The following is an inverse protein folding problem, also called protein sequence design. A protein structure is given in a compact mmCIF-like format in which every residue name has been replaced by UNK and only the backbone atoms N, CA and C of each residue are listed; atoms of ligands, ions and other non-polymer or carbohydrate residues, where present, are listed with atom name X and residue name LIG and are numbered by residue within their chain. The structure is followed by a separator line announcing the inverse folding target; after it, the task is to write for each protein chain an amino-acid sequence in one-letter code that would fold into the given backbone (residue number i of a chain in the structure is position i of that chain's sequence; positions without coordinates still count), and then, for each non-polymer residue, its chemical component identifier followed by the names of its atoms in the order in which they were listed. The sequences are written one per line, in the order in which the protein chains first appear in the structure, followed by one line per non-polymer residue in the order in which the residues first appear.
data_IF_809099381358
#
_entry.id   IF_809099381358
#
_cell.length_a   1.000
_cell.length_b   1.000
_cell.length_c   1.000
_cell.angle_alpha   90.00
_cell.angle_beta   90.00
_cell.angle_gamma   90.00
#
_symmetry.space_group_name_H-M   'P 1'
#
loop_
_entity.id
_entity.type
_entity.pdbx_description
1 polymer ?
#
# COMPACT_ATOMS: atom_id res chain seq x y z
N UNK A 1 -9.58 -9.11 43.57
CA UNK A 1 -10.37 -9.24 42.55
C UNK A 1 -10.68 -10.31 41.80
N UNK A 2 -11.56 -11.06 41.19
CA UNK A 2 -11.37 -11.80 40.63
C UNK A 2 -9.83 -12.08 39.55
N UNK A 3 -9.38 -13.13 38.91
CA UNK A 3 -8.40 -13.11 38.25
C UNK A 3 -9.07 -13.23 36.90
N UNK A 4 -8.79 -12.52 36.07
CA UNK A 4 -9.02 -12.82 34.69
C UNK A 4 -9.30 -13.89 33.89
N UNK A 5 -10.07 -14.51 33.37
CA UNK A 5 -10.41 -15.25 32.70
C UNK A 5 -9.07 -15.35 31.92
N UNK A 6 -8.31 -16.46 31.35
CA UNK A 6 -7.48 -16.63 30.32
C UNK A 6 -8.24 -16.39 29.22
N UNK A 7 -7.71 -15.36 28.53
CA UNK A 7 -8.00 -14.84 27.28
C UNK A 7 -7.79 -16.45 26.67
N UNK A 8 -9.00 -16.79 25.65
CA UNK A 8 -8.99 -18.27 25.24
C UNK A 8 -8.46 -18.23 23.65
N UNK A 9 -7.69 -16.89 23.44
CA UNK A 9 -6.71 -17.07 22.07
C UNK A 9 -5.19 -16.55 22.66
N UNK A 10 -5.09 -16.40 23.35
CA UNK A 10 -3.43 -16.64 23.82
C UNK A 10 -2.73 -18.04 23.29
N UNK A 11 -3.26 -19.28 23.90
CA UNK A 11 -2.73 -20.40 23.76
C UNK A 11 -2.34 -20.61 22.12
N UNK A 12 -3.76 -20.39 21.26
CA UNK A 12 -4.22 -21.48 20.13
C UNK A 12 -3.00 -20.50 19.19
N UNK A 13 -2.86 -19.25 18.80
CA UNK A 13 -1.80 -18.81 17.70
C UNK A 13 -0.74 -18.56 17.88
N UNK A 14 -0.09 -18.79 19.15
CA UNK A 14 1.51 -18.57 19.10
C UNK A 14 2.21 -19.58 18.25
N UNK A 15 2.26 -20.86 18.43
CA UNK A 15 2.75 -22.30 18.14
C UNK A 15 2.85 -22.71 17.12
N UNK A 16 1.85 -22.80 16.22
CA UNK A 16 0.91 -23.94 15.91
C UNK A 16 -0.05 -23.36 14.67
N UNK A 17 0.88 -22.67 13.30
CA UNK A 17 -0.31 -22.45 12.15
C UNK A 17 -1.08 -23.02 12.10
N UNK A 18 -1.30 -24.56 11.75
CA UNK A 18 -2.20 -25.78 11.87
C UNK A 18 -3.55 -26.55 12.37
N UNK A 19 -2.91 -25.39 13.76
CA UNK A 19 -4.20 -25.43 14.40
C UNK A 19 -4.91 -24.47 14.26
N UNK A 20 -4.79 -23.35 14.12
CA UNK A 20 -5.58 -22.27 13.81
C UNK A 20 -6.66 -22.57 12.58
N UNK A 21 -5.97 -23.29 11.40
CA UNK A 21 -6.53 -23.49 10.36
C UNK A 21 -7.72 -24.73 11.27
N UNK A 22 -7.50 -25.42 11.96
CA UNK A 22 -8.14 -26.74 12.36
C UNK A 22 -9.36 -25.64 13.47
N UNK A 23 -8.99 -24.90 13.86
CA UNK A 23 -10.04 -23.75 15.00
C UNK A 23 -10.95 -23.60 13.88
N UNK A 24 -11.03 -22.69 12.72
CA UNK A 24 -11.37 -22.04 11.83
C UNK A 24 -12.50 -22.96 11.17
N UNK A 25 -11.42 -24.49 10.62
CA UNK A 25 -12.20 -25.03 9.91
C UNK A 25 -13.67 -25.90 10.43
N UNK A 26 -13.81 -25.35 12.60
CA UNK A 26 -15.01 -25.33 12.96
C UNK A 26 -16.47 -24.25 13.15
N UNK A 27 -16.14 -23.10 12.53
CA UNK A 27 -16.85 -21.77 12.70
C UNK A 27 -17.80 -22.31 11.22
N UNK A 28 -18.81 -21.86 11.68
CA UNK A 28 -19.63 -21.21 10.36
C UNK A 28 -18.88 -20.24 9.33
N UNK A 29 -19.60 -19.68 8.41
CA UNK A 29 -19.21 -19.11 7.07
C UNK A 29 -19.71 -17.39 7.31
N UNK A 30 -20.39 -17.28 8.58
CA UNK A 30 -20.79 -15.84 9.18
C UNK A 30 -19.61 -16.01 9.82
N UNK A 31 -19.66 -16.82 11.02
CA UNK A 31 -18.31 -16.54 12.11
C UNK A 31 -17.14 -16.21 11.40
N UNK A 32 -16.73 -16.79 10.42
CA UNK A 32 -15.44 -16.69 9.64
C UNK A 32 -15.64 -15.12 8.93
N UNK A 33 -16.56 -14.69 8.08
CA UNK A 33 -16.80 -13.39 7.60
C UNK A 33 -16.69 -12.52 8.87
N UNK A 34 -16.94 -12.18 9.84
CA UNK A 34 -16.89 -11.86 11.27
C UNK A 34 -15.43 -11.37 11.48
N UNK A 35 -15.00 -12.89 11.82
CA UNK A 35 -13.31 -13.06 12.59
C UNK A 35 -12.61 -12.20 11.25
N UNK A 36 -12.50 -12.29 9.40
CA UNK A 36 -11.76 -11.70 8.60
C UNK A 36 -12.05 -10.21 9.20
N UNK A 37 -13.22 -9.53 8.94
CA UNK A 37 -13.18 -8.39 8.81
C UNK A 37 -12.28 -7.98 10.02
N UNK A 38 -12.84 -8.52 11.24
CA UNK A 38 -12.52 -8.43 12.97
C UNK A 38 -10.70 -8.13 13.13
N UNK A 39 -9.84 -9.09 12.29
CA UNK A 39 -8.65 -8.71 12.16
C UNK A 39 -8.17 -7.61 11.13
N UNK A 40 -8.97 -7.62 10.10
CA UNK A 40 -8.38 -6.38 9.33
C UNK A 40 -8.85 -5.27 9.71
N UNK A 41 -9.76 -4.76 10.44
CA UNK A 41 -9.91 -3.84 11.33
C UNK A 41 -8.86 -3.84 12.35
N UNK A 42 -8.46 -4.79 13.14
CA UNK A 42 -6.88 -4.56 14.37
C UNK A 42 -6.19 -3.90 13.66
N UNK A 43 -5.63 -4.84 12.21
CA UNK A 43 -4.62 -4.65 11.19
C UNK A 43 -4.72 -2.95 11.11
N UNK A 44 -5.89 -2.24 10.84
CA UNK A 44 -5.72 -0.60 10.14
C UNK A 44 -5.84 -0.43 11.92
N UNK A 45 -5.97 -0.42 12.75
CA UNK A 45 -6.04 0.32 14.16
C UNK A 45 -4.92 0.05 14.45
N UNK A 46 -4.31 -1.22 14.16
CA UNK A 46 -2.33 -1.10 14.81
C UNK A 46 -1.98 0.26 14.14
N UNK A 47 -1.90 -0.17 12.75
CA UNK A 47 -1.12 0.61 11.67
C UNK A 47 -1.42 2.57 12.25
N UNK A 48 -2.66 2.74 12.47
CA UNK A 48 -2.83 3.87 12.59
C UNK A 48 -2.48 4.58 14.28
N UNK A 49 -2.52 3.37 14.90
CA UNK A 49 -1.54 4.11 16.35
C UNK A 49 -0.40 3.60 16.52
N UNK A 50 0.34 3.22 15.82
CA UNK A 50 1.80 2.95 15.55
C UNK A 50 2.49 4.35 15.99
N UNK A 51 1.99 5.87 15.73
CA UNK A 51 2.30 6.63 16.02
C UNK A 51 3.56 7.40 15.06
N UNK A 52 4.61 6.78 14.57
CA UNK A 52 5.81 7.60 14.19
C UNK A 52 5.42 7.60 12.30
N UNK A 53 4.47 8.01 12.11
CA UNK A 53 4.29 8.16 10.87
C UNK A 53 4.45 8.68 9.86
N UNK A 54 5.18 10.55 10.55
CA UNK A 54 5.80 11.67 10.29
C UNK A 54 7.50 11.44 9.83
N UNK A 55 7.96 10.77 10.97
CA UNK A 55 9.76 10.04 10.95
C UNK A 55 9.22 9.31 9.47
N UNK A 56 8.36 8.14 9.27
CA UNK A 56 8.18 7.24 8.14
C UNK A 56 8.33 8.02 6.88
N UNK A 57 7.14 9.11 6.98
CA UNK A 57 7.35 9.79 5.61
C UNK A 57 8.54 10.76 5.44
N UNK A 58 9.08 11.36 6.29
CA UNK A 58 10.45 12.24 6.46
C UNK A 58 11.60 11.06 5.87
N UNK A 59 11.82 9.96 6.38
CA UNK A 59 12.44 8.85 5.41
C UNK A 59 12.12 8.44 4.18
N UNK A 60 11.16 7.87 4.15
CA UNK A 60 10.47 8.02 2.33
C UNK A 60 10.56 8.88 1.65
N UNK A 61 10.59 10.56 2.10
CA UNK A 61 11.70 11.53 1.16
C UNK A 61 12.57 11.31 0.47
N UNK A 62 13.59 10.89 1.89
CA UNK A 62 15.09 10.46 1.53
C UNK A 62 15.23 9.88 0.40
N UNK A 63 14.59 8.71 0.76
CA UNK A 63 14.45 6.93 0.49
C UNK A 63 13.96 6.37 -0.78
N UNK A 64 12.38 6.93 -1.04
CA UNK A 64 11.60 6.32 -1.82
C UNK A 64 11.31 6.92 -3.23
N UNK A 65 12.35 7.74 -3.69
CA UNK A 65 12.63 8.70 -4.87
C UNK A 65 13.99 7.76 -5.28
N UNK A 66 13.75 7.65 -6.96
CA UNK A 66 14.86 7.08 -8.17
C UNK A 66 15.43 8.60 -8.38
N UNK A 67 16.62 7.78 -9.12
CA UNK A 67 17.20 9.26 -9.86
C UNK A 67 16.59 9.49 -11.22
N UNK A 68 15.64 8.91 -11.85
CA UNK A 68 14.54 9.63 -12.52
C UNK A 68 13.25 10.72 -12.14
N UNK A 69 13.43 10.65 -10.58
CA UNK A 69 13.10 11.48 -9.59
C UNK A 69 11.12 11.06 -9.18
N UNK A 70 10.96 9.65 -9.90
CA UNK A 70 9.71 8.86 -9.40
C UNK A 70 9.84 7.86 -8.65
N UNK A 71 8.94 7.64 -7.81
CA UNK A 71 8.47 6.96 -6.85
C UNK A 71 9.36 5.48 -7.28
N UNK A 72 9.94 4.79 -5.46
CA UNK A 72 10.33 3.61 -5.79
C UNK A 72 9.10 2.56 -6.00
N UNK A 73 9.01 1.22 -5.98
CA UNK A 73 8.67 0.30 -5.57
C UNK A 73 8.46 0.55 -4.27
N UNK A 74 7.09 0.16 -3.47
CA UNK A 74 6.65 0.14 -2.27
C UNK A 74 7.29 -1.14 -1.25
N UNK A 75 7.23 -0.11 -0.15
CA UNK A 75 7.68 -1.03 1.01
C UNK A 75 7.15 -1.16 2.09
N UNK A 76 7.43 -2.13 3.38
CA UNK A 76 7.10 -2.58 4.73
C UNK A 76 7.84 -1.81 5.52
N UNK A 77 7.13 -0.86 6.47
CA UNK A 77 7.98 -0.33 7.81
C UNK A 77 6.90 -0.44 8.96
N UNK A 78 6.93 -1.31 9.21
CA UNK A 78 6.00 -2.07 11.07
C UNK A 78 5.12 -2.62 10.23
N UNK A 79 3.85 -1.46 10.88
CA UNK A 79 2.15 -1.86 10.09
C UNK A 79 1.79 -1.40 9.10
N UNK A 80 3.13 -0.44 8.34
CA UNK A 80 2.64 0.27 7.63
C UNK A 80 3.53 -0.22 5.84
N UNK A 81 2.70 0.10 4.72
CA UNK A 81 3.28 0.18 3.63
C UNK A 81 3.32 1.32 3.16
N UNK A 82 4.82 1.84 3.10
CA UNK A 82 5.06 2.99 2.18
C UNK A 82 5.34 3.25 1.09
N UNK A 83 4.66 3.91 0.01
CA UNK A 83 3.84 3.93 -1.30
C UNK A 83 4.47 5.17 -1.67
N UNK A 84 5.41 5.19 -2.53
CA UNK A 84 6.22 6.77 -3.02
C UNK A 84 5.30 6.92 -4.63
N UNK A 85 4.73 7.99 -4.15
CA UNK A 85 4.63 8.63 -6.07
C UNK A 85 5.08 9.52 -6.69
N UNK A 86 5.20 10.33 -7.93
CA UNK A 86 5.70 11.36 -8.57
C UNK A 86 5.71 11.56 -9.07
N UNK A 87 5.62 12.98 -10.17
CA UNK A 87 5.53 13.19 -11.15
C UNK A 87 6.60 14.28 -11.55
N UNK A 88 7.43 14.32 -12.45
CA UNK A 88 8.14 14.93 -13.34
C UNK A 88 8.02 15.52 -14.46
N UNK A 89 7.83 16.89 -14.68
CA UNK A 89 7.49 17.39 -15.73
C UNK A 89 8.93 17.08 -16.79
N UNK A 90 8.79 16.91 -17.93
CA UNK A 90 9.15 17.30 -19.41
C UNK A 90 9.58 18.43 -20.26
N UNK A 91 8.12 18.70 -20.02
CA UNK A 91 7.99 20.21 -20.80
C UNK A 91 6.02 20.92 -19.85
N UNK A 92 5.96 21.73 -21.00
CA UNK A 92 4.89 22.41 -20.63
C UNK A 92 3.51 21.36 -20.78
N UNK A 93 3.51 20.50 -21.90
CA UNK A 93 2.81 19.72 -22.15
C UNK A 93 3.01 17.93 -21.73
N UNK A 94 4.15 18.12 -21.39
CA UNK A 94 4.53 16.33 -21.27
C UNK A 94 5.24 16.29 -19.57
N UNK A 95 4.97 14.91 -19.11
CA UNK A 95 5.47 14.35 -17.78
C UNK A 95 5.45 13.19 -17.83
N UNK A 96 6.77 12.47 -17.10
CA UNK A 96 6.38 11.27 -16.71
C UNK A 96 6.14 10.71 -14.99
N UNK A 97 5.23 9.96 -14.39
CA UNK A 97 4.73 9.56 -13.55
C UNK A 97 4.87 8.00 -12.61
N UNK A 98 4.69 8.33 -11.90
CA UNK A 98 4.91 6.76 -11.15
C UNK A 98 3.94 7.21 -10.15
N UNK A 99 2.62 6.36 -9.77
CA UNK A 99 2.16 6.22 -8.54
C UNK A 99 1.39 5.28 -8.41
N UNK A 100 1.06 4.68 -7.03
CA UNK A 100 0.05 3.66 -6.91
C UNK A 100 -1.06 3.36 -6.71
N UNK A 101 -1.83 2.43 -7.55
CA UNK A 101 -3.24 2.36 -6.92
C UNK A 101 -3.67 1.40 -5.84
N UNK A 102 -4.64 1.13 -5.15
CA UNK A 102 -5.04 0.17 -4.20
C UNK A 102 -6.41 -0.22 -4.32
N UNK A 103 -6.50 -1.46 -4.49
CA UNK A 103 -7.93 -2.46 -4.78
C UNK A 103 -8.35 -1.87 -5.93
N UNK A 104 -8.01 -1.44 -7.53
CA UNK A 104 -8.45 -0.62 -8.67
C UNK A 104 -8.80 0.93 -8.39
N UNK A 105 -8.47 1.28 -7.13
CA UNK A 105 -8.62 2.68 -7.27
C UNK A 105 -7.12 3.09 -6.69
N UNK A 106 -7.13 4.77 -7.22
CA UNK A 106 -5.82 5.39 -6.71
C UNK A 106 -5.60 5.53 -5.76
N UNK A 107 -4.27 5.37 -4.97
CA UNK A 107 -4.17 5.57 -3.25
C UNK A 107 -4.36 6.76 -2.62
N UNK A 108 -4.90 8.51 -3.35
CA UNK A 108 -5.71 8.92 -3.13
C UNK A 108 -7.06 8.89 -2.47
N UNK A 109 -7.62 7.91 -3.18
CA UNK A 109 -8.60 7.68 -3.34
C UNK A 109 -9.37 6.37 -2.10
N UNK A 110 -8.50 5.82 -2.15
CA UNK A 110 -8.49 4.70 -1.16
C UNK A 110 -8.87 5.23 0.18
N UNK A 111 -9.70 3.92 0.78
CA UNK A 111 -10.23 4.02 2.13
C UNK A 111 -9.18 3.79 3.30
N UNK A 112 -8.40 2.58 2.46
CA UNK A 112 -7.14 2.28 3.19
C UNK A 112 -5.73 3.33 3.74
N UNK A 113 -5.97 4.92 3.18
CA UNK A 113 -5.11 5.62 2.98
C UNK A 113 -4.80 6.36 4.26
N UNK A 114 -3.85 6.22 5.37
CA UNK A 114 -3.53 6.56 6.56
C UNK A 114 -3.00 8.07 6.26
N UNK A 115 -2.34 8.42 5.78
CA UNK A 115 -1.37 9.54 5.67
C UNK A 115 -1.11 9.58 4.35
N UNK A 116 -0.72 10.88 3.40
CA UNK A 116 -0.15 11.23 2.32
C UNK A 116 0.68 12.82 2.85
N UNK A 117 1.99 12.71 2.43
CA UNK A 117 2.20 13.91 2.50
C UNK A 117 2.99 14.54 1.18
N UNK A 118 2.81 15.55 -0.07
CA UNK A 118 3.17 15.56 -1.05
C UNK A 118 3.87 17.41 -0.82
N UNK A 119 5.15 16.90 -2.16
CA UNK A 119 5.62 18.09 -1.74
C UNK A 119 6.27 18.63 -3.17
N UNK A 120 5.74 19.71 -3.96
CA UNK A 120 6.05 20.21 -4.95
C UNK A 120 7.89 20.49 -5.01
N UNK A 121 8.18 20.15 -6.82
CA UNK A 121 9.10 20.68 -6.75
C UNK A 121 9.21 22.10 -8.00
N UNK A 122 9.16 23.31 -7.59
CA UNK A 122 8.93 24.28 -8.52
C UNK A 122 10.00 24.62 -9.15
N UNK A 123 10.16 24.91 -10.57
CA UNK A 123 11.32 25.09 -11.39
C UNK A 123 11.27 24.79 -13.03
N UNK A 124 12.19 24.29 -13.69
CA UNK A 124 12.01 24.02 -15.03
C UNK A 124 11.83 22.68 -15.22
N UNK A 125 11.92 21.74 -14.15
CA UNK A 125 11.76 20.55 -14.06
C UNK A 125 10.41 20.61 -13.10
N UNK A 126 9.26 21.17 -13.40
CA UNK A 126 8.30 21.08 -12.49
C UNK A 126 7.87 20.05 -12.29
N UNK A 127 7.34 19.67 -10.66
CA UNK A 127 6.56 18.26 -10.36
C UNK A 127 6.32 18.39 -9.04
N UNK A 128 6.04 17.01 -8.43
CA UNK A 128 5.95 16.76 -7.34
C UNK A 128 5.91 15.27 -6.85
N UNK A 129 6.70 15.10 -5.54
CA UNK A 129 7.05 13.45 -5.20
C UNK A 129 5.82 13.31 -4.04
N UNK A 130 5.29 12.25 -3.71
CA UNK A 130 4.28 12.52 -2.72
C UNK A 130 5.33 10.59 -1.95
N UNK A 131 4.44 10.72 -0.56
CA UNK A 131 4.33 9.46 0.20
C UNK A 131 3.29 9.08 1.22
N UNK A 132 2.78 8.39 0.48
CA UNK A 132 1.82 7.67 1.04
C UNK A 132 1.88 6.60 1.90
N UNK A 133 0.79 6.59 3.22
CA UNK A 133 0.95 5.20 4.24
C UNK A 133 -0.45 4.29 3.93
N UNK A 134 0.02 3.40 3.41
CA UNK A 134 -1.30 1.65 3.77
C UNK A 134 -0.85 1.11 5.33
N UNK A 135 -2.43 0.64 5.66
CA UNK A 135 -1.78 -0.27 6.68
C UNK A 135 -1.59 -1.47 6.00
N UNK A 136 -0.64 -2.19 6.87
CA UNK A 136 -0.45 -3.61 6.16
C UNK A 136 -1.32 -4.69 6.40
N UNK A 137 -2.57 -4.91 5.00
CA UNK A 137 -3.70 -5.50 4.93
C UNK A 137 -3.68 -7.23 4.29
N UNK A 138 -3.68 -8.40 4.90
CA UNK A 138 -3.85 -9.34 4.40
C UNK A 138 -4.89 -9.14 3.14
N UNK A 139 -4.31 -9.25 1.81
CA UNK A 139 -5.12 -9.70 0.49
C UNK A 139 -5.43 -7.92 -0.43
N UNK A 140 -4.38 -7.43 0.34
CA UNK A 140 -4.76 -6.10 -0.41
C UNK A 140 -3.95 -5.84 -1.81
N UNK A 141 -4.62 -5.43 -2.62
CA UNK A 141 -4.07 -5.19 -3.59
C UNK A 141 -3.39 -3.90 -3.92
N UNK A 142 -1.89 -3.89 -4.94
CA UNK A 142 -1.39 -2.76 -5.13
C UNK A 142 -1.04 -2.89 -6.45
N UNK A 143 -1.06 -1.67 -7.42
CA UNK A 143 -0.69 -1.93 -8.95
C UNK A 143 0.52 -0.60 -9.01
N UNK A 144 1.87 -0.96 -8.97
CA UNK A 144 2.72 0.54 -9.30
C UNK A 144 2.85 0.94 -10.98
N UNK A 145 1.96 1.80 -11.00
CA UNK A 145 1.96 2.04 -12.23
C UNK A 145 2.78 3.10 -12.81
N UNK A 146 3.54 2.84 -13.77
CA UNK A 146 4.25 3.81 -14.52
C UNK A 146 3.65 4.54 -15.72
N UNK A 147 3.76 6.13 -15.89
CA UNK A 147 2.69 6.50 -16.97
C UNK A 147 3.72 7.41 -17.72
N UNK A 148 3.23 8.22 -18.57
CA UNK A 148 3.54 9.02 -19.33
C UNK A 148 2.23 9.79 -19.70
N UNK A 149 2.52 11.32 -19.51
CA UNK A 149 1.77 12.17 -20.21
C UNK A 149 2.42 12.99 -21.37
N UNK A 150 1.36 13.07 -22.51
CA UNK A 150 2.06 13.57 -23.64
C UNK A 150 0.85 14.54 -24.40
N UNK A 151 0.55 15.67 -25.20
CA UNK A 151 -0.21 16.48 -25.75
C UNK A 151 -1.66 15.80 -26.21
N UNK A 152 -1.18 14.67 -26.53
CA UNK A 152 -2.23 13.51 -26.49
C UNK A 152 -3.45 12.70 -25.87
N UNK A 153 -2.71 13.03 -24.45
CA UNK A 153 -3.46 12.01 -23.68
C UNK A 153 -2.26 11.47 -22.65
N UNK A 154 -3.25 10.71 -21.01
CA UNK A 154 -1.80 10.22 -20.26
C UNK A 154 -2.05 8.45 -21.08
N UNK A 155 -0.72 8.13 -21.12
CA UNK A 155 -0.67 6.64 -21.35
C UNK A 155 0.00 5.87 -20.32
N UNK A 156 -0.37 4.71 -19.80
CA UNK A 156 0.41 3.55 -18.99
C UNK A 156 1.38 2.65 -19.47
N UNK A 157 2.70 2.87 -19.55
CA UNK A 157 3.80 2.25 -19.84
C UNK A 157 3.97 0.82 -19.57
N UNK A 158 4.14 1.06 -17.62
CA UNK A 158 4.28 -0.31 -16.76
C UNK A 158 3.57 -0.84 -15.76
N UNK A 159 3.48 -1.49 -15.28
CA UNK A 159 2.77 -1.68 -13.85
C UNK A 159 3.46 -2.75 -13.79
N UNK A 160 3.66 -3.19 -12.23
CA UNK A 160 4.20 -3.45 -11.02
C UNK A 160 3.35 -4.30 -9.93
N UNK A 161 2.66 -5.29 -9.91
CA UNK A 161 1.62 -5.51 -8.92
C UNK A 161 2.25 -6.53 -7.62
N UNK A 162 1.35 -5.92 -6.09
CA UNK A 162 1.80 -6.79 -5.35
C UNK A 162 0.52 -7.01 -4.55
N UNK A 163 0.74 -8.02 -3.68
CA UNK A 163 -0.11 -8.23 -3.01
C UNK A 163 0.46 -9.04 -1.34
N UNK A 164 -0.45 -8.07 -0.51
CA UNK A 164 -0.28 -8.33 0.83
C UNK A 164 -0.34 -10.01 1.33
N UNK A 165 0.27 -10.46 1.56
CA UNK A 165 0.47 -11.93 1.93
C UNK A 165 0.94 -12.29 3.16
N UNK A 166 0.54 -12.99 4.54
CA UNK A 166 1.49 -13.03 5.22
C UNK A 166 1.99 -12.32 6.34
N UNK A 167 1.52 -11.18 5.95
CA UNK A 167 2.39 -9.64 6.42
C UNK A 167 2.82 -9.23 5.62
N UNK A 168 3.58 -9.79 4.40
CA UNK A 168 4.53 -9.28 3.50
C UNK A 168 3.95 -8.92 1.99
N UNK A 169 4.67 -7.92 1.04
CA UNK A 169 4.70 -7.56 0.27
C UNK A 169 5.06 -8.47 -1.17
N UNK A 170 3.75 -8.81 -1.56
CA UNK A 170 4.79 -10.06 -2.54
C UNK A 170 4.45 -9.60 -3.83
N UNK A 171 5.45 -9.65 -4.68
CA UNK A 171 5.49 -8.67 -5.93
C UNK A 171 4.26 -10.28 -7.08
N UNK A 172 3.48 -9.99 -7.38
CA UNK A 172 2.94 -10.79 -8.46
C UNK A 172 2.72 -11.05 -9.72
N UNK A 173 2.87 -9.73 -10.18
CA UNK A 173 2.82 -9.42 -11.80
C UNK A 173 3.98 -8.13 -12.37
N UNK A 174 4.09 -8.45 -13.68
CA UNK A 174 4.58 -7.47 -14.24
C UNK A 174 4.35 -7.21 -16.02
N UNK A 175 3.94 -6.20 -15.94
CA UNK A 175 3.43 -5.73 -16.79
C UNK A 175 3.38 -4.49 -18.04
N UNK A 176 4.28 -4.72 -19.03
CA UNK A 176 4.45 -3.80 -20.04
C UNK A 176 3.07 -3.44 -20.90
N UNK A 177 2.57 -2.06 -20.50
CA UNK A 177 1.35 -1.51 -21.56
C UNK A 177 1.46 -1.19 -22.63
N UNK A 178 1.14 -1.97 -23.58
CA UNK A 178 1.52 -1.36 -25.26
C UNK A 178 0.00 -0.46 -25.41
N UNK A 179 -0.28 0.66 -25.01
CA UNK A 179 -1.12 1.73 -25.32
C UNK A 179 -2.61 1.07 -25.39
N UNK A 180 -2.53 0.70 -24.33
CA UNK A 180 -4.34 0.77 -24.10
C UNK A 180 -4.55 1.40 -22.78
N UNK A 181 -5.28 2.41 -22.90
CA UNK A 181 -6.03 3.19 -22.03
C UNK A 181 -6.68 2.29 -20.74
N UNK A 182 -6.41 2.83 -19.63
CA UNK A 182 -7.06 2.33 -18.49
C UNK A 182 -8.44 3.24 -18.23
N UNK A 183 -9.35 2.84 -18.41
CA UNK A 183 -10.47 3.51 -18.28
C UNK A 183 -10.87 3.66 -16.81
#
# INVERSE_FOLDING_TARGET
MPAGDPDPLTGIWADDPEAVVVALRRLDSDDLHHLAESVRQVQVERAIASGDHETIIAAGFDTGFGKDGLGVLPWIEGELIVCPGGLVSTSRVAHRCRFVSVDDVWIWDSSLLIREEKRSTPGPRSGFRAVALLPVVDGTALDVVTGRARSSGHQVDHVVSFEVRDGTLVEVSQRTVNGSKMR
#
